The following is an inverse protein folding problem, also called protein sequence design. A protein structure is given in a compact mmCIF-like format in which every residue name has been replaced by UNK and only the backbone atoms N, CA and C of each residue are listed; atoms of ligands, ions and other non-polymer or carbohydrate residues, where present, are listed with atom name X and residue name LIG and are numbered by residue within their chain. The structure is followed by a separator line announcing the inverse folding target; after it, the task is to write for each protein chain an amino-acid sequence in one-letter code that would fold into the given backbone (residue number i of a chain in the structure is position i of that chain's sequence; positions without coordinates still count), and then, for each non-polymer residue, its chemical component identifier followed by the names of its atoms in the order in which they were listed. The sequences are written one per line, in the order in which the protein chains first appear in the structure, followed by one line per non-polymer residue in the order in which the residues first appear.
data_IF_621774405036
#
_entry.id   IF_621774405036
#
_cell.length_a   1.000
_cell.length_b   1.000
_cell.length_c   1.000
_cell.angle_alpha   90.00
_cell.angle_beta   90.00
_cell.angle_gamma   90.00
#
_symmetry.space_group_name_H-M   'P 1'
#
loop_
_entity.id
_entity.type
_entity.pdbx_description
1 polymer ?
#
# COMPACT_ATOMS: atom_id res chain seq x y z
N UNK A 1 -7.62 -18.63 7.67
CA UNK A 1 -7.80 -17.17 7.69
C UNK A 1 -7.79 -17.14 9.45
N UNK A 2 -6.87 -16.14 9.38
CA UNK A 2 -6.50 -16.08 10.95
C UNK A 2 -7.96 -14.86 11.76
N UNK A 3 -8.21 -15.10 13.38
CA UNK A 3 -9.37 -14.64 13.67
C UNK A 3 -9.08 -12.78 13.17
N UNK A 4 -8.09 -12.34 13.61
CA UNK A 4 -7.56 -11.03 13.67
C UNK A 4 -8.22 -10.64 11.89
N UNK A 5 -7.63 -11.26 11.23
CA UNK A 5 -7.92 -10.94 9.86
C UNK A 5 -9.50 -11.00 9.41
N UNK A 6 -10.18 -11.57 9.83
CA UNK A 6 -11.43 -11.83 10.00
C UNK A 6 -12.47 -10.61 11.28
N UNK A 7 -11.90 -10.38 11.94
CA UNK A 7 -11.89 -9.11 12.72
C UNK A 7 -11.49 -8.13 11.83
N UNK A 8 -10.27 -8.08 11.46
CA UNK A 8 -10.17 -6.50 10.56
C UNK A 8 -11.27 -6.56 9.21
N UNK A 9 -11.61 -8.06 8.31
CA UNK A 9 -12.27 -7.25 7.44
C UNK A 9 -13.58 -7.07 7.77
N UNK A 10 -14.44 -7.43 8.49
CA UNK A 10 -15.48 -7.11 9.43
C UNK A 10 -15.72 -5.43 9.82
N UNK A 11 -14.58 -5.06 10.42
CA UNK A 11 -14.41 -3.58 10.79
C UNK A 11 -14.16 -2.58 9.57
N UNK A 12 -13.31 -3.54 8.10
CA UNK A 12 -13.27 -2.29 6.88
C UNK A 12 -14.22 -2.15 6.50
N UNK A 13 -14.93 -3.48 6.44
CA UNK A 13 -16.34 -3.71 5.67
C UNK A 13 -17.14 -2.04 6.55
N UNK A 14 -17.30 -2.66 7.94
CA UNK A 14 -18.74 -1.14 8.59
C UNK A 14 -17.80 0.52 8.40
N UNK A 15 -17.14 0.02 7.88
CA UNK A 15 -15.93 1.67 7.59
C UNK A 15 -16.36 2.18 6.04
N UNK A 16 -16.93 1.09 4.87
CA UNK A 16 -17.16 1.28 3.96
C UNK A 16 -16.37 0.87 2.85
N UNK A 17 -15.26 0.15 3.24
CA UNK A 17 -14.19 -0.14 2.10
C UNK A 17 -14.64 -1.42 2.05
N UNK A 18 -14.64 -1.72 0.58
CA UNK A 18 -15.34 -3.44 0.21
C UNK A 18 -13.64 -4.31 -0.08
N UNK A 19 -13.98 -5.10 0.66
CA UNK A 19 -13.18 -5.97 1.12
C UNK A 19 -13.00 -7.34 0.90
N UNK A 20 -12.30 -8.21 0.39
CA UNK A 20 -11.87 -9.27 0.09
C UNK A 20 -10.47 -10.29 0.40
N UNK A 21 -10.63 -11.34 0.78
CA UNK A 21 -10.18 -12.02 1.81
C UNK A 21 -9.74 -13.29 1.30
N UNK A 22 -8.06 -13.76 0.99
CA UNK A 22 -7.80 -14.86 0.05
C UNK A 22 -6.70 -15.34 0.61
N UNK A 23 -6.45 -16.87 0.88
CA UNK A 23 -5.20 -17.41 1.49
C UNK A 23 -3.93 -17.15 1.00
N UNK A 24 -4.06 -17.31 -0.33
CA UNK A 24 -2.67 -17.06 -0.93
C UNK A 24 -2.18 -16.08 -1.69
N UNK A 25 -1.03 -15.83 -2.37
CA UNK A 25 -0.65 -14.88 -3.69
C UNK A 25 -1.13 -14.56 -4.88
N UNK A 26 -1.14 -16.41 -5.12
CA UNK A 26 -1.86 -16.59 -6.52
C UNK A 26 -3.15 -15.91 -6.41
N UNK A 27 -3.89 -16.68 -5.55
CA UNK A 27 -5.32 -16.09 -5.81
C UNK A 27 -5.81 -14.69 -5.82
N UNK A 28 -4.57 -14.00 -4.89
CA UNK A 28 -4.70 -12.01 -4.62
C UNK A 28 -4.76 -11.73 -6.23
N UNK A 29 -3.39 -12.07 -7.15
CA UNK A 29 -2.90 -11.71 -8.13
C UNK A 29 -4.38 -11.89 -8.59
N UNK A 30 -4.67 -13.30 -9.49
CA UNK A 30 -5.97 -13.54 -10.03
C UNK A 30 -7.13 -12.73 -9.57
N UNK A 31 -7.23 -11.93 -8.13
CA UNK A 31 -8.68 -11.31 -7.92
C UNK A 31 -8.57 -10.08 -8.43
N UNK A 32 -6.90 -9.30 -7.71
CA UNK A 32 -6.74 -8.14 -8.30
C UNK A 32 -6.75 -8.01 -10.08
N UNK A 33 -6.29 -8.86 -10.70
CA UNK A 33 -6.65 -8.50 -11.94
C UNK A 33 -8.26 -8.30 -12.92
N UNK A 34 -8.84 -9.67 -11.97
CA UNK A 34 -10.31 -9.66 -12.27
C UNK A 34 -11.21 -7.90 -12.08
N UNK A 35 -10.47 -7.90 -10.69
CA UNK A 35 -11.29 -6.40 -10.38
C UNK A 35 -11.01 -5.33 -11.43
N UNK A 36 -10.29 -5.46 -12.60
CA UNK A 36 -9.25 -4.16 -13.08
C UNK A 36 -10.39 -3.91 -14.32
N UNK A 37 -11.04 -2.97 -14.54
CA UNK A 37 -11.52 -3.53 -16.35
C UNK A 37 -10.41 -3.43 -17.45
N UNK A 38 -11.37 -3.71 -18.52
CA UNK A 38 -10.47 -3.86 -19.06
C UNK A 38 -9.92 -2.69 -20.55
N UNK A 39 -8.34 -2.14 -20.74
CA UNK A 39 -8.38 -0.76 -21.23
C UNK A 39 -7.98 -0.21 -20.94
N UNK A 40 -8.33 -0.27 -18.96
CA UNK A 40 -8.09 0.55 -17.80
C UNK A 40 -6.69 1.15 -17.56
N UNK A 41 -6.46 2.28 -17.81
CA UNK A 41 -5.26 2.87 -17.37
C UNK A 41 -4.71 2.61 -15.93
N UNK A 42 -3.43 2.28 -15.21
CA UNK A 42 -3.18 1.82 -14.16
C UNK A 42 -2.08 2.55 -13.43
N UNK A 43 -2.24 2.98 -12.24
CA UNK A 43 -1.10 4.10 -11.56
C UNK A 43 -1.13 2.55 -10.43
N UNK A 44 0.70 3.10 -9.73
CA UNK A 44 0.78 2.05 -9.01
C UNK A 44 1.88 2.89 -8.12
N UNK A 45 1.35 3.14 -6.92
CA UNK A 45 2.58 3.31 -6.18
C UNK A 45 3.67 2.71 -5.33
N UNK A 46 5.01 2.83 -5.12
CA UNK A 46 6.29 2.61 -4.50
C UNK A 46 5.84 1.60 -3.35
N UNK A 47 5.85 -0.10 -4.00
CA UNK A 47 4.74 -0.97 -3.45
C UNK A 47 5.61 -2.34 -3.55
N UNK A 48 6.52 -3.13 -2.34
CA UNK A 48 7.33 -4.32 -2.63
C UNK A 48 6.13 -5.22 -2.16
N UNK A 49 4.91 -5.24 -1.89
CA UNK A 49 3.56 -5.68 -2.05
C UNK A 49 3.36 -6.28 -3.31
N UNK A 50 2.83 -4.73 -3.80
CA UNK A 50 2.58 -5.01 -6.00
C UNK A 50 3.69 -5.92 -5.84
N UNK A 51 5.00 -5.25 -6.18
CA UNK A 51 6.03 -6.06 -6.89
C UNK A 51 5.88 -7.51 -6.63
N UNK A 52 6.13 -7.93 -5.61
CA UNK A 52 6.03 -9.71 -5.19
C UNK A 52 4.62 -10.24 -5.90
N UNK A 53 3.83 -9.68 -5.72
CA UNK A 53 2.51 -10.28 -6.21
C UNK A 53 2.57 -9.88 -7.45
N UNK A 54 3.22 -9.62 -8.58
CA UNK A 54 3.71 -9.83 -10.16
C UNK A 54 2.55 -9.23 -11.05
N UNK A 55 1.48 -8.93 -10.28
CA UNK A 55 0.45 -7.82 -10.91
C UNK A 55 0.71 -6.88 -12.26
N UNK A 56 1.80 -6.19 -11.47
CA UNK A 56 1.89 -5.17 -12.72
C UNK A 56 2.90 -6.32 -14.12
N UNK A 57 3.77 -7.23 -14.17
CA UNK A 57 3.72 -7.39 -15.37
C UNK A 57 3.01 -8.27 -16.05
N UNK A 58 2.01 -8.69 -15.60
CA UNK A 58 0.83 -9.11 -16.04
C UNK A 58 -0.13 -8.55 -16.63
N UNK A 59 -0.67 -6.72 -16.06
CA UNK A 59 -1.30 -6.16 -16.78
C UNK A 59 -0.22 -5.59 -18.19
N UNK A 60 0.76 -4.88 -17.88
CA UNK A 60 1.85 -4.53 -19.07
C UNK A 60 1.41 -5.87 -20.39
N UNK A 61 1.84 -7.33 -20.19
CA UNK A 61 1.83 -8.00 -21.12
C UNK A 61 0.21 -8.57 -21.39
N UNK A 62 -1.06 -7.58 -20.98
CA UNK A 62 -2.23 -7.68 -20.75
C UNK A 62 -2.63 -6.63 -22.14
N UNK A 63 -1.52 -5.59 -21.98
CA UNK A 63 -1.36 -4.36 -23.12
C UNK A 63 -2.14 -2.81 -22.13
N UNK A 64 -2.24 -3.44 -21.01
CA UNK A 64 -2.84 -2.30 -20.27
C UNK A 64 -1.64 -1.42 -19.68
N UNK A 65 -2.60 0.59 -19.82
CA UNK A 65 -1.08 1.18 -19.59
C UNK A 65 -0.61 1.44 -18.00
N UNK A 66 0.43 0.84 -17.69
CA UNK A 66 0.73 0.68 -16.45
C UNK A 66 1.91 2.48 -16.24
N UNK A 67 1.53 3.01 -15.08
CA UNK A 67 2.40 4.35 -14.84
C UNK A 67 2.96 3.82 -13.42
N UNK A 68 4.04 3.49 -13.11
CA UNK A 68 5.11 3.21 -12.14
C UNK A 68 6.26 3.45 -12.15
N UNK A 69 6.87 4.18 -11.28
CA UNK A 69 8.22 4.74 -11.43
C UNK A 69 8.96 4.21 -10.68
N UNK A 70 8.58 2.76 -10.42
CA UNK A 70 9.83 1.60 -10.62
C UNK A 70 9.48 0.67 -12.27
N UNK A 71 9.08 1.07 -12.75
CA UNK A 71 9.34 0.43 -14.43
C UNK A 71 10.95 1.27 -15.00
N UNK A 72 11.57 0.43 -15.61
CA UNK A 72 12.79 1.31 -16.64
C UNK A 72 12.40 2.40 -17.53
N UNK A 73 13.12 2.91 -17.07
CA UNK A 73 13.58 4.09 -17.82
C UNK A 73 11.95 5.66 -17.43
N UNK A 74 11.43 4.96 -16.41
CA UNK A 74 10.41 6.02 -16.07
C UNK A 74 10.43 7.34 -15.32
N UNK A 75 10.00 8.24 -16.33
CA UNK A 75 10.83 9.98 -15.86
C UNK A 75 9.25 9.75 -14.19
N UNK A 76 10.56 10.01 -13.45
CA UNK A 76 9.79 9.88 -12.20
C UNK A 76 8.21 11.22 -11.90
N UNK A 77 8.71 12.45 -12.81
CA UNK A 77 8.02 13.89 -12.08
C UNK A 77 6.67 13.24 -13.25
N UNK A 78 6.63 12.85 -14.35
CA UNK A 78 5.58 12.97 -15.84
C UNK A 78 4.79 11.56 -14.78
N UNK A 79 5.21 10.40 -14.36
CA UNK A 79 4.80 8.92 -14.33
C UNK A 79 3.84 9.31 -12.67
N UNK A 80 4.36 10.27 -11.79
CA UNK A 80 3.80 10.58 -10.87
C UNK A 80 2.22 11.77 -10.98
N UNK A 81 2.43 12.26 -11.60
CA UNK A 81 1.26 12.81 -12.26
C UNK A 81 0.55 11.78 -13.24
N UNK A 82 0.55 10.93 -14.04
CA UNK A 82 0.09 10.16 -14.62
C UNK A 82 -0.76 9.11 -14.31
N UNK A 83 -0.14 8.42 -12.69
CA UNK A 83 -0.65 7.47 -11.87
C UNK A 83 -1.20 8.16 -10.93
N UNK A 84 -1.80 9.31 -10.65
CA UNK A 84 -2.50 10.50 -9.88
C UNK A 84 -3.78 10.01 -10.76
N UNK A 85 -3.43 10.53 -12.31
CA UNK A 85 -4.88 10.19 -12.78
C UNK A 85 -5.30 9.43 -13.96
N UNK A 86 -4.84 7.66 -13.83
CA UNK A 86 -5.36 6.20 -14.01
C UNK A 86 -6.42 6.19 -13.70
N UNK A 87 -7.11 5.17 -14.41
CA UNK A 87 -8.37 4.83 -14.06
C UNK A 87 -8.43 4.22 -12.58
N UNK A 88 -7.34 3.30 -12.38
CA UNK A 88 -7.12 2.37 -11.36
C UNK A 88 -5.84 2.99 -10.32
N UNK A 89 -5.78 2.83 -9.32
CA UNK A 89 -4.80 2.81 -8.42
C UNK A 89 -4.01 1.68 -7.87
N UNK A 90 -3.10 1.10 -7.84
CA UNK A 90 -2.47 -0.38 -7.15
C UNK A 90 -1.49 0.23 -6.37
N UNK A 91 -2.00 -0.19 -4.85
CA UNK A 91 -0.81 -0.11 -3.93
C UNK A 91 -0.96 -1.08 -2.56
N UNK A 92 -0.57 -0.41 -1.59
CA UNK A 92 -0.93 -1.44 0.05
C UNK A 92 -1.00 -0.43 0.99
N UNK A 93 -1.22 -0.52 2.35
CA UNK A 93 -0.98 -0.06 3.26
C UNK A 93 0.11 -0.90 4.16
N UNK A 94 0.54 0.42 4.71
CA UNK A 94 1.58 0.07 5.73
C UNK A 94 1.35 -0.81 7.07
N UNK A 95 -0.24 -0.57 7.66
CA UNK A 95 -0.41 -1.14 8.68
C UNK A 95 -2.00 -1.19 8.34
N UNK A 96 -3.01 -1.64 8.86
CA UNK A 96 -4.26 -2.46 8.93
C UNK A 96 -4.50 -2.48 10.82
N UNK A 97 -5.53 -1.48 11.12
CA UNK A 97 -6.05 -1.59 12.57
C UNK A 97 -6.83 -2.96 12.89
N UNK A 98 -7.12 -3.62 13.88
CA UNK A 98 -8.04 -4.33 14.22
C UNK A 98 -9.44 -3.69 13.95
N UNK A 99 -9.67 -2.38 13.95
CA UNK A 99 -10.97 -1.15 14.23
C UNK A 99 -11.11 -1.31 12.17
N UNK A 100 -10.39 -1.73 11.68
CA UNK A 100 -10.43 -1.28 10.02
C UNK A 100 -10.41 -0.13 9.31
N UNK A 101 -9.17 0.89 10.23
CA UNK A 101 -8.46 1.69 10.10
C UNK A 101 -6.98 1.56 9.06
N UNK A 102 -6.96 2.50 7.94
CA UNK A 102 -5.83 2.25 7.10
C UNK A 102 -4.44 2.96 7.60
N UNK A 103 -3.26 2.78 8.06
CA UNK A 103 -2.43 3.75 8.76
C UNK A 103 -1.37 3.56 7.79
N UNK A 104 -0.68 4.59 6.93
CA UNK A 104 0.55 4.86 5.66
C UNK A 104 1.22 5.99 5.95
N UNK A 105 2.55 5.85 6.19
CA UNK A 105 3.20 6.54 5.98
C UNK A 105 4.39 6.94 5.00
N UNK A 106 4.54 8.03 4.09
CA UNK A 106 5.30 7.73 3.47
C UNK A 106 6.51 9.35 3.39
N UNK A 107 7.40 9.55 2.51
CA UNK A 107 8.24 10.31 2.24
C UNK A 107 8.31 11.35 1.12
N UNK A 108 7.51 10.77 -0.18
CA UNK A 108 7.46 11.60 -0.84
C UNK A 108 5.91 11.93 -1.09
N UNK A 109 4.87 11.61 -0.80
CA UNK A 109 3.83 11.45 -0.32
C UNK A 109 3.00 11.53 -1.72
N UNK A 110 3.06 11.06 -2.85
CA UNK A 110 2.91 10.75 -4.30
C UNK A 110 1.87 9.13 -4.17
N UNK A 111 2.11 8.25 -3.19
CA UNK A 111 1.16 7.57 -3.32
C UNK A 111 0.40 7.62 -2.14
N UNK A 112 0.40 8.04 -0.59
CA UNK A 112 -0.98 8.53 -0.12
C UNK A 112 -1.59 9.36 -0.73
N UNK A 113 -1.01 10.58 -1.57
CA UNK A 113 -2.19 11.67 -2.09
C UNK A 113 -2.84 10.63 -3.34
N UNK A 114 -2.49 9.70 -4.14
CA UNK A 114 -2.92 9.31 -4.89
C UNK A 114 -3.78 8.42 -4.28
N UNK A 115 -3.92 7.70 -3.90
CA UNK A 115 -4.75 7.13 -2.68
C UNK A 115 -6.29 7.84 -2.30
N UNK A 116 -5.46 9.32 -1.84
CA UNK A 116 -6.86 9.77 -1.39
C UNK A 116 -7.16 10.71 -2.34
N UNK A 117 -6.93 10.99 -3.27
CA UNK A 117 -7.47 12.41 -4.13
C UNK A 117 -7.35 11.52 -5.10
N UNK A 118 -6.30 10.57 -5.79
CA UNK A 118 -5.95 10.35 -7.46
C UNK A 118 -7.06 9.38 -7.53
N UNK A 119 -7.02 8.13 -8.63
CA UNK A 119 -8.31 7.37 -9.25
C UNK A 119 -9.07 7.35 -8.43
N UNK A 120 -10.30 6.77 -9.10
CA UNK A 120 -11.74 6.72 -8.28
C UNK A 120 -11.67 5.39 -7.82
N UNK A 121 -11.09 4.17 -8.10
CA UNK A 121 -10.68 3.35 -7.86
C UNK A 121 -9.35 2.95 -7.46
N UNK A 122 -9.02 2.05 -5.99
CA UNK A 122 -8.07 2.01 -5.57
C UNK A 122 -8.07 0.94 -4.82
N UNK A 123 -7.38 0.25 -5.21
CA UNK A 123 -6.39 -1.23 -4.85
C UNK A 123 -5.88 -1.77 -4.03
N UNK A 124 -5.86 -1.97 -2.60
CA UNK A 124 -4.80 -2.07 -2.05
C UNK A 124 -4.64 -3.32 -1.42
N UNK A 125 -3.28 -4.18 -1.81
CA UNK A 125 -3.26 -5.54 -1.30
C UNK A 125 -2.40 -5.51 0.19
N UNK A 126 -3.19 -6.10 1.19
CA UNK A 126 -2.86 -6.30 2.18
C UNK A 126 -2.27 -7.39 2.78
N UNK A 127 -0.82 -7.88 2.98
CA UNK A 127 -0.56 -9.35 3.63
C UNK A 127 -0.76 -9.18 5.41
N UNK A 128 -0.84 -10.76 5.23
CA UNK A 128 -1.20 -10.46 7.07
C UNK A 128 -0.36 -10.27 7.72
N UNK A 129 0.93 -9.86 7.67
CA UNK A 129 2.16 -9.64 8.92
C UNK A 129 1.74 -7.76 9.04
N UNK A 130 1.08 -7.51 8.21
CA UNK A 130 0.64 -5.47 8.02
C UNK A 130 -0.80 -5.53 8.79
N UNK A 131 -1.47 -6.70 9.25
CA UNK A 131 -2.58 -6.12 10.15
C UNK A 131 -1.98 -6.25 11.69
N UNK A 132 -2.60 -5.19 12.28
CA UNK A 132 -2.31 -5.18 13.77
C UNK A 132 -3.40 -5.45 14.91
N UNK A 133 -2.80 -6.11 15.96
CA UNK A 133 -4.38 -5.97 17.16
C UNK A 133 -4.58 -5.25 17.92
N UNK A 134 -4.64 -4.16 17.34
CA UNK A 134 -4.41 -2.36 17.98
C UNK A 134 -5.33 -1.65 17.37
N UNK A 135 -5.11 -0.34 17.78
CA UNK A 135 -5.53 0.86 17.32
C UNK A 135 -4.23 1.58 16.68
N UNK A 136 -4.68 3.05 16.01
CA UNK A 136 -3.56 3.94 15.70
C UNK A 136 -1.73 3.90 15.86
N UNK A 137 -2.16 3.75 17.29
CA UNK A 137 -0.46 4.05 17.74
C UNK A 137 0.02 2.61 17.74
N UNK A 138 -0.71 1.47 17.60
CA UNK A 138 -0.14 0.08 17.66
C UNK A 138 0.23 0.19 15.98
N UNK A 139 -0.58 0.78 15.24
CA UNK A 139 0.07 0.71 13.40
C UNK A 139 1.02 1.76 13.48
N UNK A 140 1.15 2.70 14.10
CA UNK A 140 2.76 3.46 14.12
C UNK A 140 3.41 2.56 13.90
N UNK A 141 3.65 2.28 15.52
CA UNK A 141 4.36 1.20 16.50
C UNK A 141 5.01 0.42 15.23
N UNK A 142 3.95 -0.36 14.57
CA UNK A 142 4.37 -1.11 13.57
C UNK A 142 5.25 -0.84 12.43
N UNK A 143 4.54 0.32 11.52
CA UNK A 143 5.50 1.11 10.80
C UNK A 143 6.86 1.67 11.11
N UNK A 144 7.05 1.78 12.36
CA UNK A 144 8.41 2.35 12.64
C UNK A 144 9.68 0.95 12.77
N UNK A 145 8.85 0.36 13.31
CA UNK A 145 9.34 -1.35 13.51
C UNK A 145 10.00 -2.03 12.90
N UNK A 146 8.85 -2.33 11.61
CA UNK A 146 8.99 -3.02 10.87
C UNK A 146 9.03 -2.69 8.92
N UNK A 147 8.60 -1.61 8.68
CA UNK A 147 8.12 -1.06 7.28
C UNK A 147 9.59 -0.15 7.08
N UNK A 148 9.51 0.72 7.83
CA UNK A 148 10.78 2.12 7.59
C UNK A 148 12.23 1.63 7.58
N UNK A 149 12.64 0.77 8.62
CA UNK A 149 13.90 0.43 8.89
C UNK A 149 14.24 -0.43 7.11
N UNK A 150 13.37 -1.18 6.67
CA UNK A 150 13.38 -1.94 5.35
C UNK A 150 13.29 -1.49 4.32
N UNK A 151 12.37 -0.35 4.55
CA UNK A 151 12.30 0.85 2.46
C UNK A 151 14.03 1.74 3.25
N UNK A 152 14.14 2.35 4.12
CA UNK A 152 14.80 2.95 4.61
C UNK A 152 16.57 2.16 4.26
N UNK A 153 16.68 0.97 4.15
CA UNK A 153 17.66 0.13 3.88
C UNK A 153 17.83 -0.25 1.85
N UNK A 154 16.45 -0.67 1.36
CA UNK A 154 16.20 -0.73 0.39
C UNK A 154 16.67 0.75 -0.97
N UNK A 155 16.15 1.54 0.16
CA UNK A 155 16.55 3.26 -0.39
C UNK A 155 17.86 3.59 -0.67
N UNK A 156 18.59 2.65 0.52
CA UNK A 156 19.96 3.05 0.45
C UNK A 156 20.44 4.36 1.50
N UNK A 157 19.23 4.50 1.81
CA UNK A 157 19.30 6.51 3.15
C UNK A 157 20.55 6.15 4.28
N UNK A 158 20.68 6.96 4.90
CA UNK A 158 21.51 7.21 6.09
C UNK A 158 20.83 7.47 7.55
N UNK A 159 19.75 7.04 7.57
CA UNK A 159 18.81 7.20 8.95
C UNK A 159 19.06 5.99 9.60
N UNK A 160 19.13 6.63 11.03
CA UNK A 160 19.31 5.52 12.21
C UNK A 160 19.01 4.38 11.93
N UNK A 161 17.53 4.25 11.23
CA UNK A 161 16.20 3.08 11.30
C UNK A 161 17.21 1.66 9.95
N UNK A 162 17.93 2.67 9.11
CA UNK A 162 18.85 1.95 8.32
C UNK A 162 19.90 1.57 8.53
N UNK A 163 20.72 2.13 9.67
CA UNK A 163 21.95 1.46 10.05
C UNK A 163 21.66 0.09 11.45
N UNK A 164 20.78 0.57 12.19
CA UNK A 164 20.64 -0.09 13.46
C UNK A 164 19.81 -1.28 13.17
N UNK A 165 18.82 -0.69 12.07
CA UNK A 165 17.35 -1.49 12.30
C UNK A 165 16.09 -1.37 13.25
N UNK A 166 15.90 0.23 13.73
CA UNK A 166 15.67 0.59 14.86
C UNK A 166 15.25 2.05 14.41
N UNK A 167 13.72 2.13 14.83
CA UNK A 167 13.79 4.11 14.57
C UNK A 167 14.33 4.30 15.64
N UNK A 168 14.67 5.78 15.89
CA UNK A 168 15.00 6.94 16.55
C UNK A 168 14.57 8.23 15.88
N UNK A 169 13.26 9.07 16.26
CA UNK A 169 12.86 9.97 15.68
C UNK A 169 13.79 11.20 15.86
N UNK A 170 14.60 11.01 17.10
CA UNK A 170 15.70 12.24 17.73
C UNK A 170 16.84 12.78 16.92
N UNK A 171 17.01 11.48 15.97
CA UNK A 171 18.20 11.57 15.62
C UNK A 171 17.86 11.63 13.80
N UNK A 172 16.53 11.44 13.42
CA UNK A 172 16.40 11.29 12.49
C UNK A 172 15.77 12.65 11.19
N UNK A 173 17.00 13.63 11.80
CA UNK A 173 16.67 15.09 11.31
C UNK A 173 16.19 15.04 9.49
N UNK A 174 18.16 14.98 8.97
CA UNK A 174 18.12 14.57 7.96
C UNK A 174 17.81 13.46 6.74
N UNK A 175 17.25 13.12 5.21
CA UNK A 175 16.83 12.16 4.66
C UNK A 175 16.08 11.31 5.59
N UNK A 176 15.21 12.11 6.19
CA UNK A 176 14.07 11.16 7.37
C UNK A 176 13.15 10.87 6.07
N UNK A 177 12.52 9.46 5.62
CA UNK A 177 11.17 9.18 5.25
C UNK A 177 10.18 9.57 5.17
N UNK A 178 10.06 9.51 6.90
CA UNK A 178 8.43 9.64 7.59
C UNK A 178 8.10 10.82 7.49
N UNK A 179 7.82 11.48 6.53
CA UNK A 179 7.52 12.64 6.60
C UNK A 179 6.08 13.02 7.17
N UNK A 180 5.14 12.23 6.13
CA UNK A 180 4.00 12.09 6.42
C UNK A 180 3.43 10.83 6.55
N UNK A 181 2.42 11.16 7.85
CA UNK A 181 1.17 9.77 8.31
C UNK A 181 -0.19 10.20 8.21
N UNK A 182 -0.64 8.92 7.47
CA UNK A 182 -2.11 9.77 6.85
C UNK A 182 -2.81 8.13 7.60
N UNK A 183 -3.94 8.85 8.28
CA UNK A 183 -5.14 7.19 8.66
C UNK A 183 -6.47 7.70 8.08
N UNK A 184 -6.48 6.55 7.35
CA UNK A 184 -7.78 6.59 6.16
C UNK A 184 -8.50 5.59 7.25
N UNK A 185 -9.86 6.60 7.98
CA UNK A 185 -10.78 6.21 8.15
C UNK A 185 -12.11 5.46 7.83
N UNK A 186 -12.58 5.88 6.82
CA UNK A 186 -13.73 5.59 5.35
C UNK A 186 -12.96 5.88 4.24
N UNK A 187 -13.32 4.91 3.22
CA UNK A 187 -12.92 5.61 1.73
C UNK A 187 -13.48 7.36 1.36
N UNK A 188 -12.96 7.96 0.90
CA UNK A 188 -13.00 9.12 0.77
C UNK A 188 -14.43 9.30 -0.42
N UNK A 189 -15.20 10.35 -0.11
CA UNK A 189 -16.26 10.26 -1.18
C UNK A 189 -16.51 9.85 -2.32
N UNK A 190 -17.55 9.83 -3.23
CA UNK A 190 -17.01 9.11 -4.39
C UNK A 190 -16.03 7.81 -4.95
N UNK A 191 -15.47 7.43 -3.83
CA UNK A 191 -14.20 6.68 -4.33
C UNK A 191 -14.85 5.25 -4.16
N UNK A 192 -13.82 4.40 -4.46
CA UNK A 192 -14.18 2.66 -4.26
C UNK A 192 -13.10 2.70 -3.98
N UNK A 193 -12.83 1.82 -2.41
CA UNK A 193 -11.46 1.91 -1.81
C UNK A 193 -11.59 -0.08 -1.65
N UNK A 194 -10.61 -0.88 -2.36
CA UNK A 194 -11.11 -1.78 -2.37
C UNK A 194 -9.73 -2.80 -1.51
N UNK A 195 -9.73 -3.56 -0.76
CA UNK A 195 -9.02 -3.97 0.19
C UNK A 195 -8.85 -5.53 0.38
N UNK A 196 -7.84 -5.64 -0.33
CA UNK A 196 -7.67 -7.34 -0.45
C UNK A 196 -6.62 -7.94 0.74
N UNK A 197 -7.53 -7.90 1.71
CA UNK A 197 -6.59 -8.71 2.83
C UNK A 197 -5.67 -10.20 2.12
N UNK A 198 -4.74 -10.79 2.43
CA UNK A 198 -4.29 -11.93 2.11
C UNK A 198 -3.31 -12.70 3.06
N UNK A 199 -3.84 -13.73 3.33
CA UNK A 199 -3.34 -14.59 4.76
C UNK A 199 -2.04 -15.37 4.48
N UNK A 200 -0.92 -14.45 3.92
CA UNK A 200 0.54 -14.81 3.84
C UNK A 200 1.02 -13.63 3.80
N UNK A 201 1.96 -13.53 4.34
CA UNK A 201 2.56 -12.49 4.57
C UNK A 201 3.35 -11.92 3.10
N UNK A 202 3.16 -10.86 2.73
CA UNK A 202 3.56 -10.03 1.60
C UNK A 202 4.11 -8.52 1.66
N UNK A 203 5.64 -8.33 1.18
CA UNK A 203 5.75 -7.07 1.54
C UNK A 203 6.15 -6.23 2.76
N UNK A 204 6.83 -5.31 3.46
CA UNK A 204 7.10 -5.00 4.81
C UNK A 204 6.07 -3.99 5.44
#
# INVERSE_FOLDING_TARGET
MTDLMKKTAKALESRGFEVHTVATVPVAKELILSLIPEGASIGAGGSVTIRELGVVDTLLSQGHKVYWHWLPDADKTAVYDQAAHADVYLASANAVTADGQLVNTDGTCNRVAAMIQGPQTVILAVGLNKLVDGGVNTAIGRIKRDACPKNAVRLGLHTPCARTGKCNESECSEGCMCNTTTIMHHPARGKRVIVVLIGQALGY
#
